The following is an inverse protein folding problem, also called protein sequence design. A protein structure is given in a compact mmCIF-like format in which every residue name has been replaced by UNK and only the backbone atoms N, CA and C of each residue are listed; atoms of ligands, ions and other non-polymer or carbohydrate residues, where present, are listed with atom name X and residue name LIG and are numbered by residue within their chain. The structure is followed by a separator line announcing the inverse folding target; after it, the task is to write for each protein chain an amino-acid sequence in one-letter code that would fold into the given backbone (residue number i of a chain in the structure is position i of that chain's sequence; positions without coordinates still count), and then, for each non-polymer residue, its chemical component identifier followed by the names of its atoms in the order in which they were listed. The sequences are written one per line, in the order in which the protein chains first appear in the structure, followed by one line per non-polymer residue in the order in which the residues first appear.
data_IF_691142676324
#
_entry.id   IF_691142676324
#
_cell.length_a   1.000
_cell.length_b   1.000
_cell.length_c   1.000
_cell.angle_alpha   90.00
_cell.angle_beta   90.00
_cell.angle_gamma   90.00
#
_symmetry.space_group_name_H-M   'P 1'
#
loop_
_entity.id
_entity.type
_entity.pdbx_description
1 polymer ?
#
# COMPACT_ATOMS: atom_id res chain seq x y z
N UNK A 1 34.45 51.33 -42.37
CA UNK A 1 34.17 50.82 -41.00
C UNK A 1 33.18 50.01 -40.90
N UNK A 2 31.90 49.63 -41.84
CA UNK A 2 30.56 48.99 -41.73
C UNK A 2 30.79 47.53 -41.49
N UNK A 3 32.11 47.06 -42.48
CA UNK A 3 31.74 45.58 -41.83
C UNK A 3 32.65 44.99 -40.51
N UNK A 4 33.43 45.87 -39.31
CA UNK A 4 33.82 45.39 -38.22
C UNK A 4 32.52 45.59 -36.91
N UNK A 5 31.77 46.36 -37.25
CA UNK A 5 30.50 46.35 -36.19
C UNK A 5 29.46 44.83 -36.50
N UNK A 6 29.06 44.66 -37.82
CA UNK A 6 28.51 43.36 -37.94
C UNK A 6 28.93 42.01 -37.63
N UNK A 7 30.55 41.74 -37.35
CA UNK A 7 30.86 40.64 -37.11
C UNK A 7 31.03 41.00 -35.28
N UNK A 8 30.93 41.61 -35.02
CA UNK A 8 30.54 41.83 -33.04
C UNK A 8 29.53 41.78 -32.74
N UNK A 9 28.46 42.93 -33.54
CA UNK A 9 26.78 41.86 -32.90
C UNK A 9 26.90 40.28 -33.36
N UNK A 10 26.93 39.94 -34.69
CA UNK A 10 26.80 38.53 -34.40
C UNK A 10 27.53 37.58 -33.61
N UNK A 11 28.97 38.16 -33.29
CA UNK A 11 29.65 37.10 -32.04
C UNK A 11 28.84 37.39 -30.44
N UNK A 12 28.25 38.37 -30.51
CA UNK A 12 27.59 38.67 -29.32
C UNK A 12 25.87 38.04 -29.33
N UNK A 13 25.42 37.88 -30.28
CA UNK A 13 24.51 37.05 -30.47
C UNK A 13 24.55 35.77 -30.42
N UNK A 14 25.24 34.77 -30.83
CA UNK A 14 25.97 33.65 -30.47
C UNK A 14 25.77 33.27 -29.13
N UNK A 15 26.69 34.42 -28.59
CA UNK A 15 27.04 34.34 -26.86
C UNK A 15 25.63 34.47 -26.29
N UNK A 16 24.73 35.36 -26.31
CA UNK A 16 23.31 35.18 -25.90
C UNK A 16 22.11 34.15 -26.33
N UNK A 17 22.48 33.89 -27.11
CA UNK A 17 21.81 32.78 -27.98
C UNK A 17 21.99 31.58 -27.34
N UNK A 18 23.77 31.17 -27.26
CA UNK A 18 24.08 29.91 -26.21
C UNK A 18 23.95 30.04 -24.75
N UNK A 19 23.59 31.49 -24.21
CA UNK A 19 23.18 31.74 -22.77
C UNK A 19 21.33 31.14 -22.35
N UNK A 20 20.89 31.77 -23.42
CA UNK A 20 19.44 31.16 -23.22
C UNK A 20 19.35 30.14 -23.41
N UNK A 21 19.80 29.60 -24.59
CA UNK A 21 19.59 28.14 -25.06
C UNK A 21 20.13 27.18 -23.68
N UNK A 22 20.60 27.63 -22.74
CA UNK A 22 21.64 26.96 -21.88
C UNK A 22 20.60 27.56 -20.26
N UNK A 23 20.07 28.17 -20.28
CA UNK A 23 18.50 28.87 -20.08
C UNK A 23 17.78 28.14 -20.02
N UNK A 24 17.19 28.07 -20.99
CA UNK A 24 15.72 27.05 -21.37
C UNK A 24 15.76 25.63 -21.03
N UNK A 25 16.94 24.89 -21.11
CA UNK A 25 17.31 23.74 -21.25
C UNK A 25 16.86 23.36 -19.77
N UNK A 26 18.31 23.65 -19.12
CA UNK A 26 18.20 23.76 -17.50
C UNK A 26 16.62 24.31 -16.63
N UNK A 27 15.82 25.12 -16.94
CA UNK A 27 14.08 25.47 -16.93
C UNK A 27 13.50 23.86 -17.05
N UNK A 28 13.71 23.41 -18.71
CA UNK A 28 13.17 22.51 -18.62
C UNK A 28 13.32 21.10 -17.73
N UNK A 29 14.67 21.31 -17.59
CA UNK A 29 15.17 19.74 -16.81
C UNK A 29 14.72 20.03 -15.27
N UNK A 30 14.50 21.56 -14.81
CA UNK A 30 13.93 21.57 -13.37
C UNK A 30 12.21 21.30 -13.82
N UNK A 31 11.72 21.92 -14.62
CA UNK A 31 10.17 21.71 -14.72
C UNK A 31 9.89 20.01 -14.88
N UNK A 32 10.64 19.17 -15.44
CA UNK A 32 10.64 17.48 -15.55
C UNK A 32 10.87 16.75 -13.89
N UNK A 33 11.79 17.39 -13.51
CA UNK A 33 11.70 17.00 -11.83
C UNK A 33 11.24 17.44 -11.11
N UNK A 34 10.32 18.66 -10.85
CA UNK A 34 9.11 18.93 -10.07
C UNK A 34 8.22 18.12 -10.65
N UNK A 35 7.57 17.91 -12.25
CA UNK A 35 6.34 17.69 -12.40
C UNK A 35 6.63 16.29 -12.17
N UNK A 36 7.57 15.51 -11.94
CA UNK A 36 8.02 14.00 -11.63
C UNK A 36 7.50 13.47 -10.16
N UNK A 37 8.24 14.75 -9.29
CA UNK A 37 8.08 14.25 -7.42
C UNK A 37 6.52 14.43 -7.61
N UNK A 38 5.50 15.22 -8.19
CA UNK A 38 4.18 15.68 -8.05
C UNK A 38 3.37 14.38 -8.59
N UNK A 39 3.93 13.88 -9.33
CA UNK A 39 3.31 12.61 -10.00
C UNK A 39 3.93 10.80 -8.87
N UNK A 40 5.04 11.93 -8.09
CA UNK A 40 5.41 10.35 -7.06
C UNK A 40 4.48 10.64 -5.80
N UNK A 41 4.21 12.30 -5.29
CA UNK A 41 3.30 11.93 -4.67
C UNK A 41 1.88 12.05 -4.83
N UNK A 42 1.30 12.20 -5.93
CA UNK A 42 0.15 11.75 -6.22
C UNK A 42 0.01 10.29 -6.34
N UNK A 43 0.58 9.45 -7.12
CA UNK A 43 0.78 7.96 -6.45
C UNK A 43 0.94 8.08 -5.10
N UNK A 44 1.68 8.26 -4.40
CA UNK A 44 1.42 7.85 -2.90
C UNK A 44 0.09 8.23 -1.93
N UNK A 45 -0.59 8.76 -2.53
CA UNK A 45 -1.97 9.13 -2.25
C UNK A 45 -2.54 8.25 -3.06
N UNK A 46 -3.13 8.26 -3.87
CA UNK A 46 -3.38 7.10 -4.51
C UNK A 46 -3.58 5.74 -4.25
N UNK A 47 -2.39 5.61 -3.70
CA UNK A 47 -1.80 3.75 -3.12
C UNK A 47 -2.77 4.08 -1.73
N UNK A 48 -2.52 4.70 -1.05
CA UNK A 48 -3.20 5.46 0.55
C UNK A 48 -4.70 5.43 0.04
N UNK A 49 -5.64 5.67 -1.12
CA UNK A 49 -6.79 5.62 -1.01
C UNK A 49 -7.52 5.01 -1.01
N UNK A 50 -6.82 4.14 -2.11
CA UNK A 50 -7.31 2.63 -2.69
C UNK A 50 -6.85 1.71 -1.46
N UNK A 51 -5.81 1.65 -0.60
CA UNK A 51 -5.65 0.88 0.57
C UNK A 51 -6.83 0.93 1.50
N UNK A 52 -7.30 1.96 1.73
CA UNK A 52 -8.28 2.75 2.79
C UNK A 52 -9.39 1.91 2.28
N UNK A 53 -9.97 1.42 0.59
CA UNK A 53 -11.05 1.44 0.42
C UNK A 53 -11.25 -0.03 0.33
N UNK A 54 -9.43 -0.48 -0.17
CA UNK A 54 -9.74 -1.97 -0.14
C UNK A 54 -10.17 -2.50 1.55
N UNK A 55 -8.99 -2.13 2.27
CA UNK A 55 -9.38 -2.15 3.84
C UNK A 55 -10.92 -2.57 4.30
N UNK A 56 -11.19 -1.31 3.36
CA UNK A 56 -13.08 -1.07 3.74
C UNK A 56 -13.81 -2.18 3.30
N UNK A 57 -13.90 -2.76 2.41
CA UNK A 57 -14.08 -4.19 1.46
C UNK A 57 -13.73 -5.13 1.79
N UNK A 58 -12.29 -5.36 2.85
CA UNK A 58 -12.36 -6.79 3.17
C UNK A 58 -13.41 -8.04 3.81
N UNK A 59 -13.14 -8.40 3.61
CA UNK A 59 -14.22 -10.12 4.83
C UNK A 59 -13.56 -10.54 4.90
N UNK A 60 -14.13 -11.77 6.00
CA UNK A 60 -13.21 -13.00 6.21
C UNK A 60 -14.85 -13.89 5.96
N UNK A 61 -15.04 -14.57 4.46
CA UNK A 61 -15.47 -14.81 3.31
C UNK A 61 -15.70 -16.48 4.23
N UNK A 62 -14.72 -17.22 4.84
CA UNK A 62 -14.67 -18.85 4.90
C UNK A 62 -14.80 -18.88 6.49
N UNK A 63 -14.87 -18.03 7.40
CA UNK A 63 -15.48 -17.76 9.05
C UNK A 63 -13.72 -18.23 10.06
N UNK A 64 -12.55 -18.19 9.04
CA UNK A 64 -11.66 -18.77 9.99
C UNK A 64 -10.81 -17.66 10.82
N UNK A 65 -11.27 -16.59 10.99
CA UNK A 65 -11.02 -15.32 11.81
C UNK A 65 -10.44 -14.81 11.40
N UNK A 66 -9.69 -14.70 9.86
CA UNK A 66 -8.89 -13.90 9.20
C UNK A 66 -9.95 -12.86 8.12
N UNK A 67 -9.50 -11.58 8.41
CA UNK A 67 -9.97 -11.00 6.79
C UNK A 67 -8.96 -10.91 5.91
N UNK A 68 -9.66 -10.84 4.66
CA UNK A 68 -9.27 -11.14 3.56
C UNK A 68 -9.22 -9.90 2.05
N UNK A 69 -8.46 -9.20 1.13
CA UNK A 69 -8.69 -8.17 0.77
C UNK A 69 -9.25 -8.72 -0.59
N UNK A 70 -10.06 -8.19 -1.01
CA UNK A 70 -11.34 -7.93 -2.34
C UNK A 70 -10.39 -8.42 -3.13
N UNK A 71 -10.64 -8.73 -4.24
CA UNK A 71 -9.58 -9.02 -5.42
C UNK A 71 -10.89 -8.88 -6.97
N UNK A 72 -11.77 -9.71 -6.53
CA UNK A 72 -12.89 -9.24 -7.81
C UNK A 72 -12.68 -10.25 -9.04
N UNK A 73 -11.18 -9.88 -9.60
CA UNK A 73 -11.20 -10.21 -10.91
C UNK A 73 -9.71 -10.80 -11.00
N UNK A 74 -9.20 -11.15 -12.25
CA UNK A 74 -7.94 -12.13 -12.51
C UNK A 74 -6.39 -11.20 -11.68
N UNK A 75 -5.61 -12.41 -11.25
CA UNK A 75 -4.64 -12.41 -10.74
C UNK A 75 -3.66 -10.60 -11.30
N UNK A 76 -2.93 -9.87 -10.24
CA UNK A 76 -2.49 -8.56 -10.01
C UNK A 76 -3.36 -7.33 -10.58
N UNK A 77 -4.93 -7.55 -10.48
CA UNK A 77 -5.50 -6.32 -11.38
C UNK A 77 -6.41 -6.04 -9.71
N UNK A 78 -6.35 -4.41 -9.57
CA UNK A 78 -7.69 -4.12 -8.81
C UNK A 78 -9.04 -4.25 -8.96
N UNK A 79 -10.04 -4.44 -8.07
CA UNK A 79 -11.21 -4.46 -7.77
C UNK A 79 -11.88 -3.47 -8.50
N UNK A 80 -13.12 -3.50 -9.41
CA UNK A 80 -13.56 -2.17 -9.89
C UNK A 80 -14.14 -1.04 -8.87
N UNK A 81 -14.68 -2.16 -7.74
CA UNK A 81 -14.91 -1.64 -7.30
C UNK A 81 -14.57 -0.87 -5.71
N UNK A 82 -12.94 -1.13 -6.52
CA UNK A 82 -12.06 0.05 -5.25
C UNK A 82 -11.69 1.02 -6.01
N UNK A 83 -12.17 1.53 -7.06
CA UNK A 83 -12.06 2.39 -8.10
C UNK A 83 -10.77 2.44 -8.97
N UNK A 84 -10.41 3.98 -9.37
CA UNK A 84 -9.07 4.63 -10.39
C UNK A 84 -8.03 3.33 -10.07
N UNK A 85 -7.75 2.19 -10.68
CA UNK A 85 -6.52 1.17 -10.25
C UNK A 85 -5.38 1.98 -11.59
N UNK A 86 -5.13 3.41 -11.54
CA UNK A 86 -4.32 3.74 -12.33
C UNK A 86 -3.45 4.67 -11.91
N UNK A 87 -1.89 4.50 -11.71
CA UNK A 87 -1.24 6.02 -11.05
C UNK A 87 -0.60 6.98 -12.10
N UNK A 88 0.01 8.08 -11.30
CA UNK A 88 -0.12 9.05 -11.94
C UNK A 88 0.86 9.10 -13.29
N UNK A 89 1.16 7.77 -13.65
CA UNK A 89 1.98 7.72 -15.09
C UNK A 89 1.53 7.39 -16.15
N UNK A 90 -0.39 6.64 -15.23
CA UNK A 90 -1.57 6.25 -16.74
C UNK A 90 -0.78 4.53 -16.46
N UNK A 91 -0.19 4.00 -15.48
CA UNK A 91 -0.20 2.52 -15.62
C UNK A 91 -0.94 2.13 -14.42
N UNK A 92 -1.51 0.39 -14.83
CA UNK A 92 -2.21 -0.04 -14.03
C UNK A 92 -1.46 -0.41 -12.48
N UNK A 93 -1.98 0.03 -11.26
CA UNK A 93 -1.52 -0.35 -10.10
C UNK A 93 -1.24 -1.99 -10.07
N UNK A 94 -0.04 -2.80 -9.92
CA UNK A 94 -0.44 -3.95 -9.35
C UNK A 94 -0.64 -4.33 -8.15
N UNK A 95 -1.60 -5.20 -7.96
CA UNK A 95 -2.03 -5.23 -6.50
C UNK A 95 -1.90 -7.23 -6.52
N UNK A 96 -1.68 -7.47 -5.02
CA UNK A 96 -1.12 -9.02 -4.66
C UNK A 96 -1.79 -9.14 -3.16
N UNK A 97 -2.66 -10.20 -3.12
CA UNK A 97 -3.52 -10.54 -1.77
C UNK A 97 -2.81 -11.81 -1.36
N UNK A 98 -3.14 -12.24 0.05
CA UNK A 98 -2.93 -13.28 0.82
C UNK A 98 -4.00 -13.90 1.20
N UNK A 99 -4.13 -14.75 1.04
CA UNK A 99 -5.08 -15.79 2.00
C UNK A 99 -4.33 -16.56 3.83
N UNK A 100 -5.04 -15.58 4.56
CA UNK A 100 -4.92 -15.89 5.38
C UNK A 100 -5.63 -16.87 6.22
N UNK A 101 -4.84 -17.96 6.72
CA UNK A 101 -5.35 -18.70 7.65
C UNK A 101 -5.76 -20.30 7.55
N UNK A 102 -6.58 -20.95 7.99
CA UNK A 102 -6.26 -22.57 8.11
C UNK A 102 -7.10 -22.97 6.52
N UNK A 103 -8.45 -22.14 6.55
CA UNK A 103 -8.92 -22.87 4.90
C UNK A 103 -8.37 -21.98 4.08
N UNK A 104 -7.45 -22.63 3.52
CA UNK A 104 -6.58 -22.10 2.09
C UNK A 104 -7.36 -22.49 0.93
N UNK A 105 -8.67 -22.98 0.70
CA UNK A 105 -9.25 -22.86 -0.28
C UNK A 105 -9.35 -21.92 -0.95
N UNK A 106 -8.80 -21.16 -1.90
CA UNK A 106 -8.61 -19.75 -2.65
C UNK A 106 -9.85 -19.67 -3.18
N UNK A 107 -10.83 -18.44 -2.32
CA UNK A 107 -11.86 -17.92 -2.49
C UNK A 107 -10.98 -16.95 -3.54
N UNK A 108 -11.94 -17.44 -4.48
CA UNK A 108 -11.86 -16.67 -6.02
C UNK A 108 -12.08 -14.97 -5.81
N UNK A 109 -12.79 -14.61 -4.74
CA UNK A 109 -13.18 -13.42 -4.98
C UNK A 109 -11.92 -12.46 -3.90
N UNK A 110 -11.54 -13.10 -2.99
CA UNK A 110 -10.71 -12.36 -2.16
C UNK A 110 -9.41 -13.07 -1.56
N UNK A 111 -8.54 -13.88 -2.28
CA UNK A 111 -7.42 -14.23 -2.19
C UNK A 111 -6.78 -14.54 -3.45
N UNK A 112 -5.77 -14.09 -3.45
CA UNK A 112 -4.43 -14.45 -4.88
C UNK A 112 -4.10 -15.46 -4.78
N UNK A 113 -3.04 -16.00 -3.76
CA UNK A 113 -2.82 -16.80 -2.82
C UNK A 113 -2.33 -17.37 -1.93
N UNK A 114 -1.83 -18.80 -1.04
CA UNK A 114 -1.96 -18.77 -0.17
C UNK A 114 -0.62 -18.97 -0.12
N UNK A 115 0.32 -18.27 -0.80
CA UNK A 115 1.95 -18.60 -0.35
C UNK A 115 2.37 -17.39 -0.54
N UNK A 116 2.89 -16.57 0.78
CA UNK A 116 4.08 -16.05 0.64
C UNK A 116 4.04 -14.35 -0.55
N UNK A 117 3.38 -13.45 -0.05
CA UNK A 117 3.50 -12.28 -1.14
C UNK A 117 4.90 -11.11 -0.88
N UNK A 118 5.20 -11.66 0.03
CA UNK A 118 6.29 -10.53 0.34
C UNK A 118 6.84 -11.11 1.75
N UNK A 119 8.20 -11.28 1.63
CA UNK A 119 9.39 -11.54 2.94
C UNK A 119 8.77 -11.30 3.83
N UNK A 120 7.87 -10.00 3.92
CA UNK A 120 7.76 -9.07 5.38
C UNK A 120 6.62 -10.16 6.12
N UNK A 121 6.86 -10.17 7.43
CA UNK A 121 6.12 -10.77 8.13
C UNK A 121 4.34 -9.94 8.01
N UNK A 122 3.58 -10.12 8.25
CA UNK A 122 1.76 -9.69 8.78
C UNK A 122 1.65 -8.72 7.26
N UNK A 123 1.69 -9.40 6.32
CA UNK A 123 1.13 -8.63 5.49
C UNK A 123 -0.21 -9.32 4.47
N UNK A 124 -1.19 -8.39 4.83
CA UNK A 124 -2.54 -8.86 3.88
C UNK A 124 -2.70 -8.75 2.28
N UNK A 125 -2.21 -8.08 2.07
CA UNK A 125 -1.72 -7.06 0.40
C UNK A 125 -0.70 -6.90 0.13
N UNK A 126 -0.66 -6.29 -0.87
CA UNK A 126 0.65 -5.25 -1.68
C UNK A 126 0.04 -4.66 -3.01
N UNK A 127 0.45 -2.90 -2.98
CA UNK A 127 -0.13 -2.40 -3.76
C UNK A 127 1.50 -1.57 -4.62
N UNK A 128 1.37 -1.84 -5.89
CA UNK A 128 3.03 -1.89 -6.82
C UNK A 128 2.64 -0.40 -7.66
N UNK A 129 3.15 0.67 -8.00
CA UNK A 129 3.29 1.16 -9.46
C UNK A 129 4.24 1.17 -10.22
N UNK A 130 4.77 1.42 -11.27
CA UNK A 130 5.48 1.35 -12.24
C UNK A 130 6.51 2.31 -12.25
N UNK A 131 6.14 3.39 -11.53
CA UNK A 131 6.78 4.37 -11.26
C UNK A 131 7.11 5.52 -12.57
N UNK A 132 8.25 6.14 -12.87
CA UNK A 132 8.37 7.00 -13.84
C UNK A 132 8.63 6.16 -14.90
N UNK A 133 9.67 5.02 -14.74
CA UNK A 133 9.84 4.41 -16.55
C UNK A 133 8.90 3.15 -16.58
N UNK A 134 7.81 3.27 -16.22
CA UNK A 134 6.82 2.43 -16.76
C UNK A 134 6.88 0.64 -16.94
N UNK A 135 7.93 0.22 -15.89
CA UNK A 135 8.26 -0.76 -15.82
C UNK A 135 8.21 -1.46 -14.51
N UNK A 136 7.72 -2.53 -14.23
CA UNK A 136 8.03 -3.41 -12.77
C UNK A 136 9.06 -3.73 -12.68
N UNK A 137 9.44 -3.42 -11.29
CA UNK A 137 11.38 -3.88 -11.66
C UNK A 137 11.01 -4.60 -9.34
N UNK A 138 9.93 -4.08 -9.08
CA UNK A 138 9.21 -4.85 -7.78
C UNK A 138 9.08 -5.90 -7.77
N UNK A 139 9.05 -6.98 -7.92
CA UNK A 139 8.77 -8.93 -7.05
C UNK A 139 8.36 -8.61 -5.90
N UNK A 140 7.41 -9.89 -5.66
CA UNK A 140 6.99 -10.42 -4.41
C UNK A 140 7.63 -11.15 -3.37
N UNK A 141 9.42 -11.15 -3.90
CA UNK A 141 10.49 -11.46 -3.30
C UNK A 141 11.18 -10.27 -2.67
N UNK A 142 11.05 -8.99 -3.25
CA UNK A 142 11.71 -8.16 -2.46
C UNK A 142 10.73 -7.61 -1.37
N UNK A 143 11.53 -7.06 -0.13
CA UNK A 143 10.94 -6.23 1.15
C UNK A 143 11.10 -4.77 0.77
N UNK A 144 11.48 -4.05 -0.02
CA UNK A 144 11.45 -2.62 -0.36
C UNK A 144 10.88 -2.28 -2.16
N UNK A 145 10.84 -1.33 -1.85
CA UNK A 145 10.57 -0.88 -3.67
C UNK A 145 11.95 -0.57 -4.32
N UNK A 146 11.74 -1.30 -5.51
CA UNK A 146 13.27 -1.14 -6.63
C UNK A 146 13.16 -0.34 -7.39
N UNK A 147 14.14 0.15 -7.92
CA UNK A 147 14.01 1.46 -8.93
C UNK A 147 13.37 2.36 -8.51
N UNK A 148 12.67 2.94 -9.50
CA UNK A 148 11.53 4.31 -8.95
C UNK A 148 10.01 3.82 -9.33
N UNK A 149 9.94 2.30 -8.83
CA UNK A 149 8.78 1.83 -8.25
C UNK A 149 7.75 2.38 -7.04
N UNK A 150 6.43 2.23 -6.78
CA UNK A 150 6.40 3.04 -5.80
C UNK A 150 5.86 1.41 -4.41
N UNK A 151 5.89 1.19 -3.98
CA UNK A 151 5.55 -0.08 -3.17
C UNK A 151 4.91 0.55 -1.72
N UNK A 152 3.21 -0.23 -1.45
CA UNK A 152 2.89 0.30 -0.38
C UNK A 152 2.29 -1.55 -0.11
N UNK A 153 2.49 -1.44 1.61
CA UNK A 153 2.05 -2.57 1.86
C UNK A 153 0.96 -2.48 2.87
N UNK A 154 -0.38 -3.71 2.56
CA UNK A 154 -1.21 -3.70 3.70
C UNK A 154 -0.65 -4.52 4.32
N UNK A 155 -0.75 -4.04 5.86
CA UNK A 155 -0.96 -4.78 6.99
C UNK A 155 -1.88 -5.86 7.31
N UNK A 156 -1.67 -6.75 8.23
CA UNK A 156 -2.87 -7.78 8.52
C UNK A 156 -3.57 -6.39 10.19
N UNK A 157 -2.60 -6.23 10.54
CA UNK A 157 -3.65 -5.78 11.94
C UNK A 157 -4.27 -4.46 11.06
N UNK A 158 -4.14 -3.90 9.73
CA UNK A 158 -5.44 -3.00 9.27
C UNK A 158 -6.41 -3.39 9.36
N UNK A 159 -6.79 -4.64 8.49
CA UNK A 159 -7.81 -5.43 7.85
C UNK A 159 -8.38 -5.56 8.96
N UNK A 160 -7.69 -5.86 10.19
CA UNK A 160 -8.71 -6.86 10.90
C UNK A 160 -8.92 -5.68 12.10
N UNK A 161 -8.64 -4.35 11.68
CA UNK A 161 -9.54 -3.07 12.73
C UNK A 161 -10.80 -2.55 12.70
N UNK A 162 -11.20 -3.03 13.71
CA UNK A 162 -12.80 -2.82 13.72
C UNK A 162 -13.86 -1.82 12.57
N UNK A 163 -14.37 -2.70 11.74
CA UNK A 163 -15.28 -1.97 10.39
C UNK A 163 -16.72 -1.76 11.08
N UNK A 164 -16.66 -0.41 11.41
CA UNK A 164 -18.42 0.27 11.35
C UNK A 164 -18.77 -0.03 10.22
N UNK A 165 -19.88 -0.88 9.96
CA UNK A 165 -20.79 -1.43 8.83
C UNK A 165 -22.18 -0.35 9.08
N UNK A 166 -21.59 0.72 8.11
CA UNK A 166 -22.81 1.63 7.87
C UNK A 166 -22.66 2.96 8.47
N UNK A 167 -22.22 4.10 8.00
CA UNK A 167 -22.44 5.56 8.06
C UNK A 167 -23.46 6.27 9.33
N UNK A 168 -21.92 6.39 10.02
CA UNK A 168 -22.47 8.08 10.53
C UNK A 168 -20.92 8.08 11.38
N UNK A 169 -20.69 9.31 11.54
CA UNK A 169 -19.62 10.50 11.93
C UNK A 169 -19.24 9.88 13.33
N UNK A 170 -17.63 9.26 13.21
CA UNK A 170 -17.36 8.92 14.50
C UNK A 170 -17.28 10.21 15.49
N UNK A 171 -18.30 10.65 16.27
CA UNK A 171 -18.36 11.72 17.42
C UNK A 171 -18.33 10.54 18.54
N UNK A 172 -17.14 11.18 19.27
CA UNK A 172 -16.61 10.71 20.86
C UNK A 172 -15.34 9.61 20.36
N UNK A 173 -14.28 10.15 20.78
CA UNK A 173 -13.03 9.73 21.45
C UNK A 173 -13.20 8.06 22.54
N UNK A 174 -12.85 7.04 21.15
CA UNK A 174 -12.08 5.79 21.58
C UNK A 174 -11.23 5.80 20.77
N UNK A 175 -10.02 6.53 20.62
CA UNK A 175 -9.12 5.26 20.56
C UNK A 175 -8.04 4.25 21.14
N UNK A 176 -8.23 3.25 20.79
CA UNK A 176 -7.56 2.20 21.80
C UNK A 176 -7.26 0.93 20.33
N UNK A 177 -6.16 0.54 19.99
CA UNK A 177 -5.31 -0.24 19.56
C UNK A 177 -5.20 -1.53 20.70
N UNK A 178 -6.59 -1.57 21.29
CA UNK A 178 -6.39 -2.53 22.64
C UNK A 178 -7.95 -3.56 22.35
N UNK A 179 -8.05 -4.07 21.15
CA UNK A 179 -9.48 -5.36 21.02
C UNK A 179 -8.73 -6.18 21.41
N UNK A 180 -9.78 -7.06 22.11
CA UNK A 180 -9.39 -8.69 22.43
C UNK A 180 -10.16 -9.47 21.50
N UNK A 181 -9.93 -10.13 21.35
CA UNK A 181 -10.49 -11.20 20.49
C UNK A 181 -11.23 -12.22 21.55
N UNK A 182 -12.53 -12.06 21.17
CA UNK A 182 -13.76 -12.70 21.95
C UNK A 182 -14.50 -14.13 21.17
N UNK A 183 -13.62 -15.37 21.97
CA UNK A 183 -14.04 -16.72 21.48
C UNK A 183 -14.58 -17.82 22.85
N UNK A 184 -14.72 -18.49 22.94
CA UNK A 184 -14.80 -20.06 23.47
C UNK A 184 -13.63 -20.64 23.06
N UNK A 185 -13.12 -20.77 22.08
CA UNK A 185 -12.11 -21.57 21.93
C UNK A 185 -10.66 -20.81 22.04
N UNK A 186 -9.25 -20.84 22.36
CA UNK A 186 -8.28 -20.89 21.83
C UNK A 186 -7.88 -19.84 20.45
N UNK A 187 -7.09 -18.96 20.31
CA UNK A 187 -6.93 -18.64 19.05
C UNK A 187 -5.72 -19.12 18.70
N UNK A 188 -5.56 -19.97 17.46
CA UNK A 188 -4.24 -20.42 16.97
C UNK A 188 -3.36 -20.27 16.09
N UNK A 189 -3.35 -19.06 16.29
CA UNK A 189 -2.68 -18.10 15.44
C UNK A 189 -2.40 -16.88 16.16
N UNK A 190 -1.85 -16.72 17.28
CA UNK A 190 -1.90 -15.63 17.84
C UNK A 190 -0.14 -14.65 17.97
N UNK A 191 -0.23 -13.54 17.98
CA UNK A 191 0.98 -12.88 17.79
C UNK A 191 1.40 -11.90 19.08
N UNK A 192 2.51 -11.73 19.41
CA UNK A 192 3.01 -11.64 20.90
C UNK A 192 2.08 -10.27 21.21
N UNK A 193 1.45 -10.23 22.34
CA UNK A 193 0.57 -9.42 22.63
C UNK A 193 -0.47 -9.27 22.39
N UNK A 194 -0.94 -10.24 21.70
CA UNK A 194 -2.54 -10.50 21.30
C UNK A 194 -3.41 -10.53 22.91
N UNK A 195 -4.46 -9.84 22.85
CA UNK A 195 -5.40 -9.67 23.99
C UNK A 195 -6.43 -10.89 23.18
N UNK A 196 -6.76 -11.68 24.06
CA UNK A 196 -8.47 -13.25 23.87
C UNK A 196 -9.29 -12.82 25.30
N UNK A 197 -10.74 -12.57 25.09
CA UNK A 197 -10.99 -12.81 26.01
C UNK A 197 -12.13 -13.96 25.97
N UNK A 198 -11.53 -14.87 26.86
CA UNK A 198 -12.65 -16.37 26.62
C UNK A 198 -13.51 -16.76 27.38
N UNK A 199 -14.94 -16.91 26.01
CA UNK A 199 -15.88 -16.91 26.58
C UNK A 199 -16.41 -17.86 27.66
N UNK A 200 -15.82 -19.10 27.71
CA UNK A 200 -16.21 -20.48 28.05
C UNK A 200 -15.36 -20.18 29.45
N UNK A 201 -15.10 -19.54 30.31
CA UNK A 201 -14.44 -19.04 31.48
C UNK A 201 -14.58 -17.58 32.10
N UNK A 202 -15.43 -16.44 31.24
CA UNK A 202 -15.01 -14.94 31.68
C UNK A 202 -13.90 -14.53 31.68
N UNK A 203 -12.94 -14.96 31.06
CA UNK A 203 -11.59 -14.35 31.51
C UNK A 203 -10.79 -13.65 30.21
N UNK A 204 -9.81 -12.30 30.59
CA UNK A 204 -9.44 -12.03 29.64
C UNK A 204 -7.31 -12.74 29.66
N UNK A 205 -7.16 -13.26 28.85
CA UNK A 205 -5.72 -13.73 28.03
C UNK A 205 -4.85 -12.51 27.41
N UNK A 206 -3.59 -12.68 27.80
CA UNK A 206 -2.50 -12.16 26.61
C UNK A 206 -1.30 -13.33 26.48
N UNK A 207 -1.33 -13.46 25.32
CA UNK A 207 -0.14 -14.35 24.55
C UNK A 207 1.28 -13.71 24.74
N UNK A 208 1.63 -14.92 25.12
CA UNK A 208 3.27 -14.51 25.14
C UNK A 208 4.18 -15.65 23.53
N UNK A 209 4.76 -14.86 23.12
CA UNK A 209 5.73 -15.64 22.42
C UNK A 209 6.66 -16.42 22.75
N UNK A 210 7.21 -15.64 24.21
CA UNK A 210 8.24 -16.57 24.90
C UNK A 210 8.39 -17.67 25.76
N UNK A 211 6.84 -17.65 26.40
CA UNK A 211 5.97 -19.36 26.64
C UNK A 211 5.32 -19.82 25.53
N UNK A 212 5.20 -19.22 24.73
CA UNK A 212 4.05 -20.02 23.74
C UNK A 212 3.13 -19.97 24.19
N UNK A 213 2.33 -19.51 25.07
CA UNK A 213 0.83 -19.56 26.25
C UNK A 213 0.20 -18.04 26.13
N UNK A 214 -1.18 -18.34 26.58
CA UNK A 214 -1.71 -17.72 26.92
C UNK A 214 -2.14 -17.29 28.62
N UNK A 215 -1.33 -16.31 28.84
CA UNK A 215 -1.31 -16.15 30.27
C UNK A 215 -2.74 -15.32 30.39
N UNK A 216 -2.95 -15.62 31.76
CA UNK A 216 -4.16 -14.90 31.90
C UNK A 216 -4.22 -13.50 32.83
N UNK A 217 -4.92 -12.36 32.34
CA UNK A 217 -4.43 -11.19 33.13
C UNK A 217 -5.78 -11.23 34.11
N UNK A 218 -5.33 -11.35 35.13
CA UNK A 218 -6.31 -11.36 36.92
C UNK A 218 -5.99 -10.41 37.03
#
# INVERSE_FOLDING_TARGET
MRNGYFLVEAMIAIIITGIVAGAFTMMNYYTKIQSDLLKQQNTKTLLEVIRSRLINLSSDPDSDSYFELLKEDANNTLPVSVGIGVDAWGKAIYYSTIDLGNVNLIDSAYADTNTSISPNSNIAGRLISYGEDSTLDTNATHTTSQGDDIMLEIGLGEINHFKLYGSSEIITETRGYNSAIVSATEPTTPINGALWYDTSVSKLKIYSQTDTNWTNLN
#
